data_IF_787153519775
#
_entry.id   IF_787153519775
#
_cell.length_a   1.000
_cell.length_b   1.000
_cell.length_c   1.000
_cell.angle_alpha   90.00
_cell.angle_beta   90.00
_cell.angle_gamma   90.00
#
_symmetry.space_group_name_H-M   'P 1'
#
loop_
_entity.id
_entity.type
_entity.pdbx_description
1 polymer ?
#
# COMPACT_ATOMS: atom_id res chain seq x y z
N UNK A 1 -14.03 36.57 45.88
CA UNK A 1 -13.31 35.24 45.42
C UNK A 1 -11.30 35.89 45.25
N UNK A 2 -10.71 35.50 46.33
CA UNK A 2 -9.41 36.09 46.23
C UNK A 2 -8.55 34.83 44.21
N UNK A 3 -8.19 36.26 43.85
CA UNK A 3 -7.40 36.14 42.67
C UNK A 3 -7.07 34.98 42.82
N UNK A 4 -5.75 34.85 43.39
CA UNK A 4 -5.16 33.15 43.68
C UNK A 4 -6.33 31.83 43.14
N UNK A 5 -6.76 31.92 43.73
CA UNK A 5 -8.26 30.15 43.81
C UNK A 5 -8.60 30.46 42.44
N UNK A 6 -9.26 31.43 41.81
CA UNK A 6 -9.33 31.33 40.38
C UNK A 6 -8.40 30.94 39.28
N UNK A 7 -7.33 31.59 39.77
CA UNK A 7 -6.07 31.27 38.86
C UNK A 7 -5.71 29.64 38.54
N UNK A 8 -5.33 28.88 40.23
CA UNK A 8 -5.34 27.74 40.20
C UNK A 8 -6.93 26.89 39.88
N UNK A 9 -8.05 27.31 39.94
CA UNK A 9 -9.53 26.50 39.24
C UNK A 9 -9.00 26.40 38.03
N UNK A 10 -8.45 27.46 37.27
CA UNK A 10 -8.50 27.32 35.85
C UNK A 10 -7.53 26.54 35.27
N UNK A 11 -6.32 26.58 35.47
CA UNK A 11 -5.13 25.57 35.52
C UNK A 11 -5.26 24.18 35.35
N UNK A 12 -6.05 23.68 36.77
CA UNK A 12 -6.76 22.40 36.78
C UNK A 12 -7.60 22.04 35.37
N UNK A 13 -8.57 22.97 35.46
CA UNK A 13 -9.47 22.94 33.95
C UNK A 13 -8.86 22.87 32.93
N UNK A 14 -7.52 23.35 32.63
CA UNK A 14 -6.57 23.46 31.61
C UNK A 14 -5.72 22.13 31.09
N UNK A 15 -5.42 21.50 32.60
CA UNK A 15 -5.11 19.93 32.33
C UNK A 15 -5.94 18.90 32.34
N UNK A 16 -6.99 19.23 32.63
CA UNK A 16 -8.47 18.63 32.64
C UNK A 16 -8.99 18.08 31.22
N UNK A 17 -8.82 19.40 30.44
CA UNK A 17 -9.02 19.35 29.00
C UNK A 17 -7.87 18.82 27.99
N UNK A 18 -6.61 18.49 28.21
CA UNK A 18 -5.61 18.44 27.30
C UNK A 18 -5.57 17.44 26.99
N UNK A 19 -6.26 16.07 27.14
CA UNK A 19 -6.18 14.93 26.02
C UNK A 19 -7.72 15.22 25.36
N UNK A 20 -8.39 16.11 25.44
CA UNK A 20 -9.33 15.94 24.62
C UNK A 20 -9.00 17.23 23.46
N UNK A 21 -7.96 18.07 23.75
CA UNK A 21 -7.46 18.72 22.79
C UNK A 21 -5.95 18.58 21.95
N UNK A 22 -5.36 17.48 22.53
CA UNK A 22 -4.65 16.19 21.77
C UNK A 22 -5.59 15.69 21.35
N UNK A 23 -6.70 15.06 20.96
CA UNK A 23 -7.68 14.17 20.02
C UNK A 23 -8.02 15.09 18.84
N UNK A 24 -8.24 16.45 19.47
CA UNK A 24 -8.86 17.13 17.98
C UNK A 24 -7.86 17.91 17.41
N UNK A 25 -7.04 17.89 17.95
CA UNK A 25 -5.54 18.39 17.05
C UNK A 25 -5.05 16.51 15.62
N UNK A 26 -5.49 15.78 16.28
CA UNK A 26 -5.82 14.56 15.41
C UNK A 26 -6.13 15.06 14.22
N UNK A 27 -8.07 15.34 14.25
CA UNK A 27 -8.84 15.66 13.49
C UNK A 27 -8.22 17.14 12.73
N UNK A 28 -7.87 17.99 13.56
CA UNK A 28 -7.18 18.74 12.48
C UNK A 28 -6.01 18.88 11.84
N UNK A 29 -5.59 17.90 11.80
CA UNK A 29 -4.29 17.45 10.90
C UNK A 29 -4.60 17.67 9.42
N UNK A 30 -4.47 18.64 8.41
CA UNK A 30 -4.43 18.74 7.57
C UNK A 30 -4.21 17.74 6.96
N UNK A 31 -4.75 17.08 5.87
CA UNK A 31 -4.37 15.57 5.72
C UNK A 31 -4.64 14.47 6.21
N UNK A 32 -5.81 13.47 5.97
CA UNK A 32 -6.00 12.44 6.56
C UNK A 32 -4.37 11.60 6.28
N UNK A 33 -4.22 10.77 7.38
CA UNK A 33 -3.22 9.58 7.32
C UNK A 33 -2.98 8.61 6.02
N UNK A 34 -2.70 9.11 4.65
CA UNK A 34 -3.42 8.50 3.49
C UNK A 34 -2.42 7.05 4.03
N UNK A 35 -2.73 5.75 3.95
CA UNK A 35 -2.45 4.34 4.30
C UNK A 35 -2.49 3.90 2.66
N UNK A 36 -1.54 3.56 2.14
CA UNK A 36 -1.30 2.52 1.29
C UNK A 36 -1.44 0.93 1.32
N UNK A 37 -2.11 -0.13 1.18
CA UNK A 37 -1.86 -0.93 0.92
C UNK A 37 -1.36 -1.55 -0.65
N UNK A 38 -0.49 -2.80 -0.74
CA UNK A 38 -0.32 -2.93 -1.52
C UNK A 38 -0.03 -4.83 -1.41
N UNK A 39 -1.09 -5.20 -1.82
CA UNK A 39 -1.08 -7.36 -1.99
C UNK A 39 -0.71 -7.60 -3.51
N UNK A 40 0.35 -8.04 -3.45
CA UNK A 40 0.83 -9.36 -4.53
C UNK A 40 0.28 -10.52 -4.46
N UNK A 41 -0.40 -11.55 -5.50
CA UNK A 41 -0.71 -12.64 -5.46
C UNK A 41 0.76 -13.19 -6.10
N UNK A 42 1.01 -14.31 -5.86
CA UNK A 42 1.69 -14.87 -6.83
C UNK A 42 1.33 -15.80 -7.46
N UNK A 43 0.41 -15.86 -8.57
CA UNK A 43 -0.20 -16.55 -9.64
C UNK A 43 -1.38 -15.60 -10.48
N UNK A 44 -0.74 -15.64 -11.98
CA UNK A 44 -1.58 -15.10 -12.67
C UNK A 44 -2.78 -15.91 -13.10
N UNK A 45 -3.71 -15.19 -13.54
CA UNK A 45 -4.89 -16.03 -13.54
C UNK A 45 -5.17 -16.54 -14.96
N UNK A 46 -5.60 -17.60 -15.42
CA UNK A 46 -5.44 -18.36 -17.08
C UNK A 46 -5.95 -17.16 -18.16
N UNK A 47 -6.74 -16.18 -17.73
CA UNK A 47 -7.80 -15.30 -18.63
C UNK A 47 -7.81 -14.36 -18.02
N UNK A 48 -7.79 -13.18 -19.05
CA UNK A 48 -7.51 -11.81 -18.62
C UNK A 48 -9.01 -11.34 -18.15
N UNK A 49 -10.10 -11.91 -18.78
CA UNK A 49 -11.42 -11.54 -19.25
C UNK A 49 -11.76 -12.07 -17.25
N UNK A 50 -11.35 -13.19 -16.71
CA UNK A 50 -11.48 -13.35 -15.42
C UNK A 50 -11.49 -12.44 -14.45
N UNK A 51 -10.28 -11.45 -14.57
CA UNK A 51 -9.59 -10.57 -13.56
C UNK A 51 -10.21 -9.36 -14.19
N UNK A 52 -9.87 -8.62 -15.10
CA UNK A 52 -10.05 -7.09 -15.44
C UNK A 52 -11.97 -7.08 -15.71
N UNK A 53 -12.24 -5.99 -15.35
CA UNK A 53 -13.41 -5.47 -15.49
C UNK A 53 -13.66 -4.99 -17.06
N UNK A 54 -15.12 -5.06 -17.25
CA UNK A 54 -15.56 -4.57 -18.36
C UNK A 54 -15.91 -3.28 -18.37
N UNK A 55 -16.44 -2.61 -19.28
CA UNK A 55 -17.18 -1.25 -19.89
C UNK A 55 -15.97 0.11 -19.59
N UNK A 56 -16.66 1.38 -19.25
CA UNK A 56 -15.71 2.58 -19.28
C UNK A 56 -15.15 2.46 -17.84
N UNK A 57 -14.66 3.78 -17.28
CA UNK A 57 -13.69 4.21 -16.22
C UNK A 57 -14.40 4.13 -14.91
N UNK A 58 -15.51 4.90 -15.17
CA UNK A 58 -16.38 5.02 -14.38
C UNK A 58 -17.58 4.22 -14.06
N UNK A 59 -17.87 3.10 -14.93
CA UNK A 59 -19.20 2.49 -14.98
C UNK A 59 -19.11 1.35 -15.54
N UNK A 60 -17.84 0.62 -15.08
CA UNK A 60 -17.03 -0.58 -14.90
C UNK A 60 -18.34 -1.59 -14.22
N UNK A 61 -18.32 -3.06 -14.64
CA UNK A 61 -18.15 -4.17 -14.19
C UNK A 61 -17.23 -4.80 -13.53
N UNK A 62 -17.32 -4.65 -12.56
CA UNK A 62 -16.58 -5.86 -11.96
C UNK A 62 -16.45 -7.82 -12.09
N UNK A 63 -15.12 -7.97 -12.63
CA UNK A 63 -15.11 -9.18 -12.88
C UNK A 63 -15.23 -10.55 -11.81
N UNK A 64 -15.39 -11.79 -12.09
CA UNK A 64 -15.51 -12.54 -10.98
C UNK A 64 -14.87 -12.06 -9.68
N UNK A 65 -13.35 -12.42 -10.09
CA UNK A 65 -12.49 -12.20 -9.48
C UNK A 65 -12.38 -11.07 -8.53
N UNK A 66 -12.84 -9.86 -8.86
CA UNK A 66 -12.92 -8.43 -8.49
C UNK A 66 -14.29 -8.80 -7.69
N UNK A 67 -15.10 -9.57 -7.73
CA UNK A 67 -16.39 -9.09 -6.93
C UNK A 67 -16.44 -8.95 -5.51
N UNK A 68 -16.10 -9.54 -4.81
CA UNK A 68 -15.55 -9.08 -3.45
C UNK A 68 -15.21 -7.83 -3.25
N UNK A 69 -14.60 -6.95 -3.96
CA UNK A 69 -14.22 -5.48 -4.07
C UNK A 69 -15.57 -4.75 -3.83
N UNK A 70 -17.10 -5.26 -4.54
CA UNK A 70 -18.03 -4.46 -4.86
C UNK A 70 -17.82 -3.41 -3.68
N UNK A 71 -17.73 -3.67 -2.29
CA UNK A 71 -18.49 -2.61 -1.49
C UNK A 71 -17.52 -1.25 -1.45
N UNK A 72 -16.32 -1.25 -2.02
CA UNK A 72 -15.16 -0.30 -2.64
C UNK A 72 -14.94 -0.06 -3.67
N UNK A 73 -15.90 -0.15 -4.84
CA UNK A 73 -15.94 -0.22 -6.10
C UNK A 73 -15.62 1.25 -6.84
N UNK A 74 -16.07 2.32 -6.14
CA UNK A 74 -15.79 3.54 -6.33
C UNK A 74 -14.53 4.02 -5.93
N UNK A 75 -13.98 3.54 -4.96
CA UNK A 75 -12.80 3.83 -4.34
C UNK A 75 -11.32 3.10 -4.87
N UNK A 76 -11.32 2.12 -5.63
CA UNK A 76 -10.53 1.14 -6.81
C UNK A 76 -9.96 1.83 -7.88
N UNK A 77 -8.85 1.80 -8.39
CA UNK A 77 -8.25 1.66 -9.71
C UNK A 77 -7.87 0.04 -9.78
N UNK A 78 -8.32 0.36 -11.43
CA UNK A 78 -7.75 -1.24 -11.82
C UNK A 78 -6.69 -0.84 -12.55
N UNK A 79 -5.05 -1.04 -12.72
CA UNK A 79 -4.44 -0.61 -13.87
C UNK A 79 -4.54 -1.91 -14.72
N UNK A 80 -4.47 -1.90 -16.08
CA UNK A 80 -4.08 -2.43 -17.05
C UNK A 80 -3.13 -1.65 -17.76
N UNK A 81 -2.37 -2.56 -19.07
CA UNK A 81 -1.68 -2.20 -20.20
C UNK A 81 0.26 -2.31 -19.21
N UNK A 82 0.33 -2.60 -18.65
CA UNK A 82 1.24 -2.99 -17.66
C UNK A 82 2.39 -4.46 -18.41
N UNK A 83 3.04 -3.92 -19.41
CA UNK A 83 4.13 -5.00 -19.67
C UNK A 83 5.52 -5.04 -18.89
N UNK A 84 5.26 -6.24 -18.21
CA UNK A 84 6.45 -6.47 -17.39
C UNK A 84 7.20 -7.16 -18.20
N UNK A 85 8.21 -6.59 -19.06
CA UNK A 85 8.80 -7.13 -19.98
C UNK A 85 9.64 -8.56 -19.66
N UNK A 86 10.55 -9.44 -20.02
CA UNK A 86 10.94 -10.46 -19.90
C UNK A 86 12.46 -10.18 -19.08
N UNK A 87 12.83 -10.98 -18.17
CA UNK A 87 14.15 -10.71 -17.29
C UNK A 87 15.00 -11.00 -18.24
N UNK A 88 16.74 -9.96 -17.73
CA UNK A 88 17.54 -9.85 -18.17
C UNK A 88 18.74 -11.32 -18.93
N UNK A 89 20.08 -11.20 -18.93
CA UNK A 89 20.45 -12.05 -19.37
C UNK A 89 20.93 -13.55 -18.52
N UNK A 90 20.34 -13.08 -17.14
CA UNK A 90 20.87 -14.53 -16.29
C UNK A 90 19.74 -14.55 -15.19
N UNK A 91 18.52 -14.71 -15.13
CA UNK A 91 17.99 -14.69 -13.52
C UNK A 91 17.83 -16.34 -13.43
N UNK A 92 17.58 -16.54 -11.98
CA UNK A 92 17.15 -17.49 -11.25
C UNK A 92 16.01 -17.66 -10.97
N UNK A 93 15.48 -18.65 -10.67
CA UNK A 93 13.94 -19.16 -10.02
C UNK A 93 13.13 -19.50 -11.40
N UNK A 94 12.10 -20.24 -11.60
CA UNK A 94 11.33 -20.37 -12.67
C UNK A 94 10.66 -18.89 -12.73
N UNK A 95 9.89 -18.52 -13.82
CA UNK A 95 9.39 -17.64 -14.66
C UNK A 95 8.50 -17.21 -13.46
N UNK A 96 7.55 -18.13 -13.51
CA UNK A 96 6.48 -17.72 -12.01
C UNK A 96 7.03 -17.12 -10.64
N UNK A 97 7.98 -17.18 -10.17
CA UNK A 97 8.11 -16.62 -9.15
C UNK A 97 9.01 -15.16 -9.37
N UNK A 98 9.55 -15.26 -11.02
CA UNK A 98 10.32 -14.29 -11.25
C UNK A 98 9.01 -12.45 -11.34
N UNK A 99 8.47 -13.71 -11.94
CA UNK A 99 7.36 -12.30 -12.23
C UNK A 99 6.79 -11.06 -11.19
N UNK A 100 6.81 -11.96 -9.81
CA UNK A 100 6.62 -11.49 -8.53
C UNK A 100 7.25 -10.59 -8.23
N UNK A 101 8.42 -10.56 -8.40
CA UNK A 101 9.89 -9.84 -8.02
C UNK A 101 10.02 -8.75 -8.90
N UNK A 102 9.03 -8.35 -10.37
CA UNK A 102 9.29 -7.52 -10.91
C UNK A 102 7.55 -6.53 -10.81
N UNK A 103 6.71 -6.72 -10.16
CA UNK A 103 5.39 -6.43 -10.42
C UNK A 103 5.78 -4.79 -9.60
N UNK A 104 5.25 -3.98 -10.90
CA UNK A 104 5.54 -2.80 -10.70
C UNK A 104 6.18 -1.66 -10.75
N UNK A 105 7.44 -2.61 -10.19
CA UNK A 105 8.81 -1.52 -9.90
C UNK A 105 9.78 -1.79 -11.63
N UNK A 106 9.05 -3.09 -12.31
CA UNK A 106 10.19 -3.73 -13.25
C UNK A 106 11.26 -3.76 -13.41
N UNK A 107 11.70 -4.28 -11.55
CA UNK A 107 13.19 -3.77 -11.54
C UNK A 107 13.40 -5.72 -11.62
N UNK A 108 14.48 -6.32 -12.48
CA UNK A 108 14.48 -7.53 -12.43
C UNK A 108 14.85 -8.74 -11.30
N UNK A 109 14.26 -9.73 -11.29
CA UNK A 109 15.39 -10.37 -9.67
C UNK A 109 16.72 -10.81 -10.14
N UNK A 110 17.64 -10.86 -8.99
CA UNK A 110 18.92 -10.30 -9.26
C UNK A 110 19.71 -12.28 -8.69
N UNK A 111 20.27 -12.54 -9.70
CA UNK A 111 20.80 -14.34 -8.97
C UNK A 111 22.00 -13.46 -7.78
N UNK A 112 21.71 -14.07 -6.56
CA UNK A 112 22.43 -13.94 -5.96
C UNK A 112 23.55 -15.41 -5.75
N UNK A 113 24.85 -15.42 -5.96
CA UNK A 113 25.94 -16.41 -5.13
C UNK A 113 25.41 -17.24 -3.92
N UNK A 114 25.23 -18.53 -4.90
CA UNK A 114 24.89 -19.16 -3.36
C UNK A 114 23.44 -19.11 -2.91
N UNK A 115 22.27 -18.68 -3.18
CA UNK A 115 20.94 -18.24 -3.09
C UNK A 115 20.41 -18.99 -4.14
N UNK A 116 19.19 -20.06 -3.63
CA UNK A 116 18.33 -20.98 -3.78
C UNK A 116 17.03 -19.63 -4.61
N UNK A 117 16.46 -18.76 -4.00
CA UNK A 117 15.68 -17.74 -4.36
C UNK A 117 16.51 -16.16 -4.97
N UNK A 118 15.97 -15.59 -5.70
CA UNK A 118 16.70 -14.64 -6.41
C UNK A 118 16.02 -13.15 -5.35
N UNK A 119 17.33 -12.55 -5.43
CA UNK A 119 17.33 -11.12 -5.05
C UNK A 119 16.50 -10.30 -5.38
N UNK A 120 15.77 -9.20 -4.33
CA UNK A 120 15.22 -7.53 -5.17
C UNK A 120 16.23 -6.86 -5.96
N UNK A 121 16.22 -6.85 -7.58
CA UNK A 121 16.77 -5.64 -8.06
C UNK A 121 16.67 -4.40 -7.97
N UNK A 122 15.81 -4.11 -6.87
CA UNK A 122 15.38 -2.69 -6.21
C UNK A 122 14.45 -2.24 -5.18
N UNK A 123 14.17 -1.16 -5.44
CA UNK A 123 13.06 -1.04 -4.38
C UNK A 123 11.60 -1.44 -5.09
N UNK A 124 10.80 -1.85 -3.69
CA UNK A 124 9.71 -1.97 -4.17
C UNK A 124 8.54 -1.19 -4.41
N UNK A 125 7.50 -1.42 -4.49
CA UNK A 125 6.09 -0.22 -4.95
C UNK A 125 5.82 0.57 -3.85
N UNK A 126 5.69 -0.38 -2.59
CA UNK A 126 5.55 0.21 -1.49
C UNK A 126 6.62 1.64 -0.80
N UNK A 127 8.10 1.05 -1.24
CA UNK A 127 8.87 1.98 -0.59
C UNK A 127 9.29 2.92 -1.85
N UNK A 128 8.79 3.21 -3.19
CA UNK A 128 8.74 4.22 -4.00
C UNK A 128 7.89 4.86 -4.12
N UNK A 129 6.82 4.88 -3.26
CA UNK A 129 5.14 5.36 -2.79
C UNK A 129 5.62 5.95 -1.23
N UNK A 130 6.18 5.03 -0.52
CA UNK A 130 6.74 6.09 0.86
C UNK A 130 7.60 6.97 0.45
N UNK A 131 8.52 6.84 -0.23
CA UNK A 131 9.70 8.11 -0.94
C UNK A 131 9.13 8.86 -1.37
N UNK A 132 7.76 8.74 -2.28
CA UNK A 132 7.32 10.09 -2.77
C UNK A 132 6.72 10.98 -1.90
N UNK A 133 5.88 10.24 -0.99
CA UNK A 133 5.19 10.86 0.08
C UNK A 133 5.47 11.07 1.50
N UNK A 134 7.32 10.42 1.64
CA UNK A 134 7.86 10.92 3.00
C UNK A 134 7.21 10.42 3.67
N UNK A 135 7.16 9.22 4.09
CA UNK A 135 6.21 8.05 5.37
C UNK A 135 7.20 6.78 5.08
N UNK A 136 7.51 6.48 5.75
CA UNK A 136 8.01 4.71 6.22
C UNK A 136 6.99 3.65 5.72
N UNK A 137 7.60 2.65 4.68
CA UNK A 137 7.05 1.67 4.36
C UNK A 137 7.80 0.48 5.68
N UNK A 138 6.46 -0.44 5.42
CA UNK A 138 7.07 -1.82 6.42
C UNK A 138 6.21 -2.89 5.51
N UNK A 139 7.21 -3.57 5.27
CA UNK A 139 7.47 -4.95 4.55
C UNK A 139 7.37 -6.21 6.08
N UNK A 140 5.90 -6.58 5.74
CA UNK A 140 5.45 -7.85 6.42
C UNK A 140 5.51 -9.63 5.59
N UNK A 141 6.42 -10.55 6.00
CA UNK A 141 6.16 -11.94 4.59
C UNK A 141 5.68 -13.03 6.19
N UNK A 142 4.48 -12.93 5.64
CA UNK A 142 3.73 -14.37 5.99
C UNK A 142 4.96 -15.56 5.51
N UNK A 143 5.19 -16.21 6.51
CA UNK A 143 5.73 -17.98 6.51
C UNK A 143 4.96 -18.64 6.78
N UNK A 144 4.43 -19.35 5.72
CA UNK A 144 3.35 -20.63 5.64
C UNK A 144 4.81 -21.88 6.62
#
# INVERSE_FOLDING_TARGET
MKRRQFVFSSLKAAALLSPVLSMRRVDAAEGRPSRAFVWVNCCGYPTAEDFFPSGGERDFTLSPILADFGPVRDDMVVVDGLDIRNSGLNPKGNDHIRSVGKVLTAKDVLRAPDAEDGLPGGASVDQTIASALGVPSLELSVND
#
